data_IF_232304386260
#
_entry.id   IF_232304386260
#
_cell.length_a   1.000
_cell.length_b   1.000
_cell.length_c   1.000
_cell.angle_alpha   90.00
_cell.angle_beta   90.00
_cell.angle_gamma   90.00
#
_symmetry.space_group_name_H-M   'P 1'
#
loop_
_entity.id
_entity.type
_entity.pdbx_description
1 polymer ?
#
# COMPACT_ATOMS: atom_id res chain seq x y z
N UNK A 1 40.14 15.49 -10.76
CA UNK A 1 40.48 15.40 -9.39
C UNK A 1 39.24 16.39 -8.69
N UNK A 2 38.45 16.28 -8.67
CA UNK A 2 37.23 17.33 -7.83
C UNK A 2 37.23 17.50 -6.52
N UNK A 3 37.67 18.42 -6.13
CA UNK A 3 38.41 19.14 -4.50
C UNK A 3 37.19 18.61 -3.57
N UNK A 4 38.20 18.21 -2.79
CA UNK A 4 37.50 17.52 -1.36
C UNK A 4 35.93 18.37 -0.82
N UNK A 5 36.53 19.60 -1.22
CA UNK A 5 34.94 20.91 -0.55
C UNK A 5 33.73 20.49 -1.41
N UNK A 6 33.71 19.59 -2.48
CA UNK A 6 31.86 19.69 -2.81
C UNK A 6 31.65 18.34 -2.10
N UNK A 7 32.59 17.11 -2.10
CA UNK A 7 32.04 15.87 -0.96
C UNK A 7 32.21 16.56 0.79
N UNK A 8 32.77 17.29 0.92
CA UNK A 8 32.23 17.87 2.53
C UNK A 8 31.11 18.34 2.18
N UNK A 9 31.10 19.68 1.68
CA UNK A 9 29.35 19.97 1.19
C UNK A 9 28.24 19.51 0.86
N UNK A 10 28.17 17.85 0.57
CA UNK A 10 27.23 17.42 0.63
C UNK A 10 26.94 16.56 1.66
N UNK A 11 27.81 16.00 2.91
CA UNK A 11 27.69 15.53 4.17
C UNK A 11 27.15 16.31 4.99
N UNK A 12 27.08 17.58 4.24
CA UNK A 12 26.85 18.47 5.26
C UNK A 12 25.43 19.57 5.23
N UNK A 13 24.72 19.54 3.98
CA UNK A 13 23.65 19.27 3.30
C UNK A 13 22.16 18.53 3.37
N UNK A 14 22.67 17.36 3.67
CA UNK A 14 21.88 16.67 4.16
C UNK A 14 20.77 16.22 5.33
N UNK A 15 20.01 16.52 6.08
CA UNK A 15 19.83 15.98 7.63
C UNK A 15 18.80 15.32 7.41
N UNK A 16 19.46 13.68 7.12
CA UNK A 16 18.74 12.44 8.03
C UNK A 16 19.80 11.11 8.44
N UNK A 17 19.04 10.35 9.34
CA UNK A 17 19.34 8.81 9.52
C UNK A 17 20.07 8.13 8.02
N UNK A 18 19.26 8.68 7.18
CA UNK A 18 19.62 8.19 5.42
C UNK A 18 21.13 8.26 5.54
N UNK A 19 22.00 9.11 5.35
CA UNK A 19 23.06 9.34 5.40
C UNK A 19 24.16 8.69 5.81
N UNK A 20 23.58 8.31 7.32
CA UNK A 20 24.43 7.24 7.90
C UNK A 20 24.28 5.53 8.18
N UNK A 21 23.53 5.27 7.27
CA UNK A 21 23.10 3.83 7.18
C UNK A 21 23.44 3.14 5.85
N UNK A 22 23.93 4.47 5.00
CA UNK A 22 24.03 3.96 3.48
C UNK A 22 25.91 4.03 3.38
N UNK A 23 26.12 4.98 4.72
CA UNK A 23 28.01 4.80 4.66
C UNK A 23 28.16 3.65 5.07
N UNK A 24 27.46 2.69 6.50
CA UNK A 24 28.07 1.57 6.33
C UNK A 24 28.07 0.07 5.37
N UNK A 25 27.65 0.29 4.42
CA UNK A 25 27.68 -0.61 3.22
C UNK A 25 28.61 -0.35 1.91
N UNK A 26 29.48 0.47 2.07
CA UNK A 26 30.65 1.57 0.96
C UNK A 26 29.89 1.59 0.01
N UNK A 27 28.72 2.08 -0.04
CA UNK A 27 28.35 1.81 -1.69
C UNK A 27 28.14 3.47 -1.58
N UNK A 28 28.53 4.43 -1.12
CA UNK A 28 28.57 6.10 -0.97
C UNK A 28 29.83 6.60 -1.84
N UNK A 29 30.62 5.87 -1.63
CA UNK A 29 32.28 6.42 -2.32
C UNK A 29 31.57 6.01 -4.48
N UNK A 30 31.49 4.63 -4.28
CA UNK A 30 31.65 4.51 -5.78
C UNK A 30 30.52 4.45 -6.55
N UNK A 31 29.04 5.41 -5.59
CA UNK A 31 27.89 6.30 -6.37
C UNK A 31 28.18 7.23 -6.41
N UNK A 32 28.90 7.65 -5.41
CA UNK A 32 29.37 9.92 -6.21
C UNK A 32 30.50 9.62 -7.16
N UNK A 33 31.31 8.89 -7.48
CA UNK A 33 32.21 8.43 -8.46
C UNK A 33 31.49 8.60 -9.42
N UNK A 34 30.62 8.08 -9.72
CA UNK A 34 29.63 8.02 -10.60
C UNK A 34 28.54 9.31 -10.97
N UNK A 35 27.98 9.80 -9.73
CA UNK A 35 27.29 10.68 -10.25
C UNK A 35 28.77 11.99 -10.50
N UNK A 36 29.45 12.24 -10.52
CA UNK A 36 30.40 13.43 -10.28
C UNK A 36 30.94 13.34 -12.20
N UNK A 37 30.58 12.75 -12.88
CA UNK A 37 30.46 12.34 -14.29
C UNK A 37 29.50 13.24 -15.13
N UNK A 38 27.94 13.90 -14.71
CA UNK A 38 26.91 13.53 -15.39
C UNK A 38 25.98 14.64 -14.27
N UNK A 39 26.07 15.14 -13.29
CA UNK A 39 25.69 15.92 -13.17
C UNK A 39 25.84 17.95 -13.27
N UNK A 40 25.19 18.65 -14.15
CA UNK A 40 24.73 19.44 -14.25
C UNK A 40 23.72 20.54 -12.93
N UNK A 41 24.61 21.31 -12.67
CA UNK A 41 24.44 21.95 -11.13
C UNK A 41 22.67 22.80 -11.45
N UNK A 42 21.97 22.70 -12.20
CA UNK A 42 21.08 23.32 -12.79
C UNK A 42 19.67 22.84 -12.49
N UNK A 43 19.32 21.28 -11.87
CA UNK A 43 18.27 21.35 -10.66
C UNK A 43 18.20 20.52 -9.99
N UNK A 44 18.48 20.78 -8.75
CA UNK A 44 18.52 20.03 -7.50
C UNK A 44 17.94 20.66 -6.66
N UNK A 45 15.80 20.56 -6.38
CA UNK A 45 15.39 21.16 -5.67
C UNK A 45 13.93 20.20 -5.03
N UNK A 46 14.29 18.39 -5.18
CA UNK A 46 13.99 18.24 -4.06
C UNK A 46 14.85 16.67 -3.88
N UNK A 47 15.13 16.65 -2.12
CA UNK A 47 15.60 15.14 -2.01
C UNK A 47 14.69 14.06 -2.47
N UNK A 48 13.70 13.56 -2.83
CA UNK A 48 12.81 12.66 -3.55
C UNK A 48 13.46 12.34 -5.45
N UNK A 49 13.65 13.74 -5.72
CA UNK A 49 14.15 13.81 -7.44
C UNK A 49 15.46 13.12 -7.18
N UNK A 50 16.79 13.47 -6.25
CA UNK A 50 17.88 13.06 -6.02
C UNK A 50 18.08 11.65 -6.02
N UNK A 51 16.76 11.09 -5.21
CA UNK A 51 16.78 9.46 -4.82
C UNK A 51 16.21 9.11 -6.12
N UNK A 52 15.47 9.16 -6.73
CA UNK A 52 14.56 9.16 -8.19
C UNK A 52 16.49 8.67 -8.94
N UNK A 53 16.99 9.85 -8.88
CA UNK A 53 17.98 9.33 -10.09
C UNK A 53 19.05 8.92 -9.56
N UNK A 54 19.59 8.79 -8.09
CA UNK A 54 20.41 7.23 -7.80
C UNK A 54 19.95 6.11 -8.29
N UNK A 55 18.48 5.84 -8.34
CA UNK A 55 17.55 4.30 -8.67
C UNK A 55 17.91 4.50 -9.64
N UNK A 56 17.54 5.29 -10.60
CA UNK A 56 18.02 5.71 -12.34
C UNK A 56 19.12 4.55 -12.60
N UNK A 57 20.33 5.55 -11.82
CA UNK A 57 21.30 5.03 -12.18
C UNK A 57 22.36 3.88 -11.41
N UNK A 58 21.69 3.29 -10.72
CA UNK A 58 22.14 1.86 -9.79
C UNK A 58 21.74 0.70 -10.54
N UNK A 59 22.99 -0.39 -10.56
CA UNK A 59 22.43 -1.35 -11.30
C UNK A 59 21.51 -2.27 -11.13
N UNK A 60 21.15 -3.05 -11.98
CA UNK A 60 19.39 -3.61 -11.58
C UNK A 60 20.12 -4.87 -10.05
N UNK A 61 21.06 -5.19 -10.28
CA UNK A 61 21.56 -6.12 -8.67
C UNK A 61 21.06 -5.75 -7.88
N UNK A 62 22.13 -4.54 -7.75
CA UNK A 62 22.03 -3.82 -6.30
C UNK A 62 20.59 -3.19 -6.11
N UNK A 63 19.83 -2.85 -6.81
CA UNK A 63 18.54 -2.36 -6.71
C UNK A 63 17.64 -3.54 -6.22
N UNK A 64 17.99 -4.54 -6.78
CA UNK A 64 17.44 -6.00 -6.08
C UNK A 64 17.61 -6.31 -4.69
N UNK A 65 18.87 -6.00 -4.63
CA UNK A 65 19.65 -6.34 -3.04
C UNK A 65 19.18 -5.44 -2.37
N UNK A 66 18.38 -4.25 -2.55
CA UNK A 66 17.84 -3.42 -1.64
C UNK A 66 16.85 -4.03 -0.33
N UNK A 67 17.76 -3.85 1.01
CA UNK A 67 16.60 -4.29 2.01
C UNK A 67 15.41 -2.96 2.04
N UNK A 68 14.08 -3.58 1.40
CA UNK A 68 13.21 -2.63 2.20
C UNK A 68 12.80 -2.20 3.47
N UNK A 69 13.11 -2.81 4.32
CA UNK A 69 13.16 -2.53 5.68
C UNK A 69 14.18 -1.16 5.84
N UNK A 70 15.14 -0.68 5.30
CA UNK A 70 15.58 0.64 5.48
C UNK A 70 15.52 1.93 5.01
N UNK A 71 14.48 2.02 4.12
CA UNK A 71 13.60 3.09 3.37
C UNK A 71 12.45 3.55 4.19
N UNK A 72 12.37 4.98 3.65
CA UNK A 72 10.51 4.65 4.18
C UNK A 72 9.26 4.74 2.77
N UNK A 73 8.15 5.14 3.14
CA UNK A 73 7.21 4.60 2.20
C UNK A 73 7.28 4.99 0.90
N UNK A 74 7.72 6.71 0.85
CA UNK A 74 7.89 7.10 -0.65
C UNK A 74 9.15 6.46 -1.16
N UNK A 75 10.55 6.38 -0.57
CA UNK A 75 11.49 5.81 -0.97
C UNK A 75 11.00 4.06 -1.55
N UNK A 76 10.45 3.67 -0.88
CA UNK A 76 10.16 2.26 -1.26
C UNK A 76 9.38 2.01 -2.45
N UNK A 77 8.29 3.01 -2.70
CA UNK A 77 7.47 3.39 -3.73
C UNK A 77 8.31 3.35 -4.73
N UNK A 78 9.36 4.31 -4.56
CA UNK A 78 10.31 4.53 -5.64
C UNK A 78 11.49 3.60 -6.38
N UNK A 79 11.83 2.60 -5.06
CA UNK A 79 12.63 1.69 -5.40
C UNK A 79 11.70 0.37 -6.68
N UNK A 80 10.17 0.24 -5.70
CA UNK A 80 9.17 -0.27 -6.69
C UNK A 80 8.97 -0.43 -8.11
N UNK A 81 8.60 1.30 -8.07
CA UNK A 81 8.48 1.86 -9.37
C UNK A 81 9.66 1.63 -10.29
N UNK A 82 10.78 1.71 -10.09
CA UNK A 82 12.21 1.54 -10.93
C UNK A 82 12.03 -0.09 -11.52
N UNK A 83 11.41 -0.89 -10.20
CA UNK A 83 12.03 -2.30 -10.87
C UNK A 83 10.83 -2.30 -11.61
N UNK A 84 9.62 -2.27 -11.57
CA UNK A 84 8.17 -2.38 -12.58
C UNK A 84 8.68 -1.82 -13.67
N UNK A 85 9.63 -0.39 -13.51
CA UNK A 85 9.62 0.02 -15.16
C UNK A 85 11.18 -0.33 -15.83
N UNK A 86 11.95 -1.13 -14.97
CA UNK A 86 13.00 -2.04 -15.78
C UNK A 86 12.32 -3.42 -16.07
N UNK A 87 11.50 -3.93 -15.31
CA UNK A 87 10.82 -4.96 -16.37
C UNK A 87 9.88 -5.12 -17.26
N UNK A 88 9.71 -4.01 -17.12
CA UNK A 88 8.48 -3.63 -18.84
C UNK A 88 9.50 -3.56 -19.56
N UNK A 89 10.83 -2.08 -19.45
CA UNK A 89 11.47 -2.21 -20.48
C UNK A 89 12.25 -3.35 -20.70
N UNK A 90 12.39 -4.59 -20.37
CA UNK A 90 12.66 -5.54 -21.07
C UNK A 90 11.51 -6.32 -21.41
N UNK A 91 10.53 -6.29 -21.37
CA UNK A 91 9.42 -7.07 -21.73
C UNK A 91 9.39 -6.54 -23.37
N UNK A 92 9.72 -5.10 -23.28
CA UNK A 92 9.50 -4.59 -24.51
C UNK A 92 10.39 -4.78 -25.78
N UNK A 93 11.84 -4.80 -25.03
CA UNK A 93 12.66 -5.15 -25.48
C UNK A 93 13.06 -6.81 -25.86
N UNK A 94 12.09 -7.48 -25.41
CA UNK A 94 11.94 -9.06 -25.38
C UNK A 94 11.12 -8.96 -26.78
N UNK A 95 9.62 -8.30 -26.98
CA UNK A 95 8.87 -8.60 -27.70
C UNK A 95 9.11 -7.83 -30.03
N UNK A 96 10.36 -6.56 -28.92
CA UNK A 96 10.86 -6.65 -30.58
C UNK A 96 12.12 -7.46 -31.14
N UNK A 97 12.13 -8.09 -30.48
CA UNK A 97 13.39 -9.25 -30.93
C UNK A 97 12.63 -10.40 -31.48
N UNK A 98 11.22 -10.70 -31.72
CA UNK A 98 10.70 -12.22 -31.94
C UNK A 98 10.90 -11.57 -33.55
N UNK A 99 10.54 -12.94 -33.96
CA UNK A 99 11.13 -13.29 -35.57
C UNK A 99 9.08 -13.08 -36.33
N UNK A 100 8.84 -11.93 -37.14
CA UNK A 100 7.48 -12.28 -37.53
C UNK A 100 6.70 -13.72 -38.17
N UNK A 101 5.84 -14.73 -37.46
CA UNK A 101 5.17 -15.80 -38.54
C UNK A 101 4.88 -15.33 -39.23
N UNK A 102 5.37 -15.88 -40.63
CA UNK A 102 4.93 -15.78 -41.87
C UNK A 102 3.10 -16.32 -42.18
N UNK A 103 2.81 -15.66 -42.92
CA UNK A 103 1.07 -15.55 -43.36
C UNK A 103 0.72 -16.66 -44.37
N UNK A 104 0.26 -17.75 -44.31
CA UNK A 104 0.27 -18.85 -45.54
C UNK A 104 -1.28 -18.51 -45.99
N UNK A 105 -1.39 -17.87 -46.90
CA UNK A 105 -2.59 -17.62 -47.54
C UNK A 105 -2.82 -19.11 -48.12
N UNK A 106 -4.33 -19.93 -48.47
CA UNK A 106 -4.54 -20.10 -49.36
C UNK A 106 -6.44 -20.20 -49.60
N UNK A 107 -6.63 -20.01 -50.77
CA UNK A 107 -7.79 -19.56 -51.81
C UNK A 107 -9.10 -20.76 -51.73
N UNK A 108 -10.48 -20.20 -51.68
CA UNK A 108 -11.82 -20.04 -52.32
C UNK A 108 -11.64 -21.84 -52.67
N UNK A 109 -13.11 -22.22 -52.72
CA UNK A 109 -13.95 -22.66 -53.47
C UNK A 109 -15.62 -22.90 -53.37
N UNK A 110 -16.48 -22.46 -54.13
CA UNK A 110 -18.09 -22.50 -53.65
C UNK A 110 -18.20 -24.17 -54.23
N UNK A 111 -19.45 -24.23 -53.20
CA UNK A 111 -21.02 -24.76 -54.28
C UNK A 111 -22.29 -24.94 -53.08
N UNK A 112 -23.50 -24.20 -53.59
CA UNK A 112 -24.49 -24.23 -53.11
C UNK A 112 -25.50 -25.90 -53.33
N UNK A 113 -25.93 -26.14 -52.88
CA UNK A 113 -27.65 -27.11 -53.06
C UNK A 113 -28.58 -27.16 -51.58
N UNK A 114 -30.16 -26.97 -51.97
CA UNK A 114 -31.17 -27.46 -51.06
C UNK A 114 -31.74 -28.76 -50.91
N UNK A 115 -32.46 -28.97 -50.14
CA UNK A 115 -33.35 -29.87 -50.15
C UNK A 115 -33.54 -31.41 -49.04
N UNK A 116 -34.19 -31.73 -48.94
CA UNK A 116 -34.29 -32.17 -47.11
C UNK A 116 -34.90 -34.14 -47.09
N UNK A 117 -35.55 -34.40 -45.91
CA UNK A 117 -34.81 -35.26 -44.84
C UNK A 117 -35.60 -37.14 -45.13
N UNK A 118 -34.95 -37.85 -44.43
CA UNK A 118 -35.42 -38.53 -43.27
C UNK A 118 -34.67 -39.30 -42.38
N UNK A 119 -35.41 -38.89 -41.07
CA UNK A 119 -35.89 -40.11 -39.88
C UNK A 119 -35.09 -41.29 -39.93
N UNK A 120 -34.41 -41.37 -38.55
CA UNK A 120 -34.70 -42.76 -37.60
C UNK A 120 -33.57 -42.49 -36.24
N UNK A 121 -33.58 -43.31 -35.04
CA UNK A 121 -32.77 -43.56 -33.82
C UNK A 121 -31.87 -44.07 -34.01
N UNK A 122 -31.04 -44.28 -32.87
CA UNK A 122 -30.98 -45.13 -31.90
C UNK A 122 -29.76 -44.73 -31.08
N UNK A 123 -29.97 -44.62 -29.80
CA UNK A 123 -29.21 -45.01 -28.47
C UNK A 123 -27.02 -45.30 -29.02
N UNK A 124 -26.32 -44.86 -27.94
CA UNK A 124 -25.49 -45.08 -27.94
C UNK A 124 -24.13 -44.19 -26.42
N UNK A 125 -24.77 -44.90 -25.54
CA UNK A 125 -23.57 -44.30 -23.89
C UNK A 125 -22.32 -44.57 -24.55
N UNK A 126 -21.53 -43.24 -23.34
CA UNK A 126 -20.62 -43.57 -22.79
C UNK A 126 -18.83 -42.90 -23.21
N UNK A 127 -18.83 -42.59 -22.29
CA UNK A 127 -17.51 -42.09 -21.75
C UNK A 127 -16.07 -41.30 -22.56
N UNK A 128 -16.35 -40.17 -22.31
CA UNK A 128 -14.57 -39.25 -22.34
C UNK A 128 -14.32 -39.34 -21.16
N UNK A 129 -13.10 -39.51 -20.15
CA UNK A 129 -12.82 -39.07 -19.16
C UNK A 129 -11.89 -37.21 -19.70
N UNK A 130 -12.83 -36.04 -19.27
CA UNK A 130 -11.92 -34.79 -19.26
C UNK A 130 -11.71 -34.78 -17.90
N UNK A 131 -10.34 -34.78 -17.53
CA UNK A 131 -9.84 -34.39 -16.44
C UNK A 131 -10.11 -32.92 -16.12
N UNK A 132 -10.93 -33.39 -14.90
CA UNK A 132 -11.52 -32.07 -14.01
C UNK A 132 -10.25 -31.82 -13.31
N UNK A 133 -9.79 -30.69 -13.75
CA UNK A 133 -8.69 -30.01 -12.98
C UNK A 133 -9.52 -28.88 -11.75
N UNK A 134 -9.16 -29.10 -10.63
CA UNK A 134 -9.72 -28.50 -9.23
C UNK A 134 -9.67 -27.31 -9.03
N UNK A 135 -10.43 -26.02 -9.84
CA UNK A 135 -10.65 -24.92 -9.50
C UNK A 135 -10.52 -24.28 -8.12
N UNK A 136 -9.66 -23.85 -7.73
CA UNK A 136 -9.86 -23.46 -6.48
C UNK A 136 -10.64 -22.20 -5.78
N UNK A 137 -11.13 -22.81 -4.90
CA UNK A 137 -12.17 -21.83 -4.65
C UNK A 137 -12.08 -20.38 -4.46
N UNK A 138 -12.61 -19.99 -5.67
CA UNK A 138 -12.68 -18.41 -5.63
C UNK A 138 -13.43 -18.13 -4.22
N UNK A 139 -12.27 -17.07 -3.22
CA UNK A 139 -12.62 -16.52 -1.77
C UNK A 139 -13.84 -15.85 -2.29
N UNK A 140 -14.63 -16.03 -1.28
CA UNK A 140 -15.66 -15.46 -1.44
C UNK A 140 -15.47 -13.79 -0.78
N UNK A 141 -15.69 -12.45 -1.45
CA UNK A 141 -15.23 -11.19 -0.88
C UNK A 141 -16.26 -11.31 0.55
N UNK A 142 -15.54 -10.99 1.39
CA UNK A 142 -15.97 -10.68 2.83
C UNK A 142 -17.05 -9.52 2.88
N UNK A 143 -17.82 -9.67 2.82
CA UNK A 143 -18.90 -8.29 3.34
C UNK A 143 -18.06 -7.05 3.87
N UNK A 144 -17.93 -5.64 3.43
CA UNK A 144 -17.69 -4.99 4.45
C UNK A 144 -18.31 -4.73 5.50
N UNK A 145 -17.53 -4.31 7.00
CA UNK A 145 -18.18 -4.20 8.21
C UNK A 145 -18.25 -2.61 8.93
N UNK A 146 -19.27 -2.33 9.61
CA UNK A 146 -19.09 -1.41 9.69
C UNK A 146 -18.02 -0.50 11.35
N UNK A 147 -16.82 -1.63 11.31
CA UNK A 147 -15.43 -1.62 11.71
C UNK A 147 -14.58 -2.34 11.58
N UNK A 148 -13.15 -2.75 11.92
CA UNK A 148 -12.26 -3.25 11.59
C UNK A 148 -11.39 -2.89 12.65
N UNK A 149 -10.62 -4.74 12.64
CA UNK A 149 -8.94 -4.40 13.70
C UNK A 149 -8.23 -4.03 12.39
N UNK A 150 -7.39 -4.31 12.93
CA UNK A 150 -5.80 -4.49 11.90
C UNK A 150 -4.85 -5.04 12.92
N UNK A 151 -4.82 -6.44 13.21
CA UNK A 151 -3.97 -7.08 13.80
C UNK A 151 -2.34 -7.23 13.15
N UNK A 152 -2.85 -7.05 11.57
CA UNK A 152 -1.14 -7.05 10.96
C UNK A 152 -0.60 -5.43 10.64
N UNK A 153 -0.94 -4.83 11.50
CA UNK A 153 -0.31 -3.22 11.93
C UNK A 153 0.63 -3.93 13.07
N UNK A 154 0.02 -4.51 13.99
CA UNK A 154 0.89 -4.67 15.29
C UNK A 154 2.49 -4.09 14.81
N UNK A 155 3.26 -5.09 13.87
CA UNK A 155 4.51 -4.60 14.06
C UNK A 155 5.19 -3.16 13.91
N UNK A 156 4.46 -2.21 13.14
CA UNK A 156 4.64 -1.48 13.21
C UNK A 156 4.55 -0.86 14.08
N UNK A 157 3.30 -0.62 15.17
CA UNK A 157 3.15 -0.38 16.30
C UNK A 157 4.40 -0.25 17.52
N UNK A 158 4.94 -1.65 16.91
CA UNK A 158 6.16 -2.20 18.32
C UNK A 158 7.54 -2.00 17.63
N UNK A 159 7.62 -1.14 16.87
CA UNK A 159 8.72 -0.41 16.47
C UNK A 159 8.75 0.61 17.40
N UNK A 160 7.82 1.15 17.33
CA UNK A 160 7.19 2.60 18.30
C UNK A 160 7.20 2.51 19.68
N UNK A 161 7.08 1.09 20.04
CA UNK A 161 6.61 1.22 21.53
C UNK A 161 6.67 -0.54 22.16
N UNK A 162 7.62 -0.69 22.80
CA UNK A 162 8.12 -2.07 23.19
C UNK A 162 7.03 -2.42 24.03
N UNK A 163 6.72 -4.13 24.17
CA UNK A 163 5.98 -4.75 25.35
C UNK A 163 4.92 -4.72 25.59
N UNK A 164 4.70 -4.44 23.94
CA UNK A 164 2.82 -4.04 24.41
C UNK A 164 2.51 -5.10 23.05
N UNK A 165 1.45 -6.32 23.65
CA UNK A 165 1.22 -7.06 22.83
C UNK A 165 -0.22 -6.89 22.38
N UNK A 166 -0.52 -6.93 21.11
CA UNK A 166 -2.07 -7.11 20.50
C UNK A 166 -3.03 -8.08 20.99
N UNK A 167 -3.89 -7.24 21.03
CA UNK A 167 -5.12 -7.92 21.86
C UNK A 167 -6.24 -8.48 20.95
N UNK A 168 -6.87 -10.06 20.24
CA UNK A 168 -7.50 -10.12 19.10
C UNK A 168 -8.98 -10.37 19.63
N UNK A 169 -9.23 -10.12 20.92
CA UNK A 169 -10.74 -9.90 21.47
C UNK A 169 -11.24 -8.96 21.16
N UNK A 170 -12.64 -9.05 20.94
CA UNK A 170 -13.22 -8.28 20.82
C UNK A 170 -14.39 -7.81 21.88
N UNK A 171 -14.16 -8.28 22.97
CA UNK A 171 -14.64 -8.23 24.54
C UNK A 171 -14.24 -7.01 25.23
N UNK A 172 -14.98 -6.61 26.59
CA UNK A 172 -14.73 -5.67 26.71
C UNK A 172 -13.33 -4.90 27.14
N UNK A 173 -13.03 -3.39 27.30
CA UNK A 173 -11.89 -3.12 27.55
C UNK A 173 -11.29 -2.29 29.22
N UNK A 174 -10.36 -1.95 29.28
CA UNK A 174 -10.68 -1.53 30.86
C UNK A 174 -10.21 0.12 30.56
N UNK A 175 -10.51 0.61 29.37
CA UNK A 175 -10.64 2.10 28.89
C UNK A 175 -9.96 2.09 27.47
N UNK A 176 -10.53 3.21 26.87
CA UNK A 176 -10.16 3.34 25.82
C UNK A 176 -9.72 5.27 25.58
N UNK A 177 -9.12 5.06 24.17
CA UNK A 177 -9.00 6.60 23.74
C UNK A 177 -9.21 6.90 22.84
N UNK A 178 -10.34 7.51 22.04
CA UNK A 178 -11.18 7.90 20.68
C UNK A 178 -9.63 9.05 20.03
N UNK A 179 -9.02 8.23 19.09
CA UNK A 179 -8.04 9.06 18.11
C UNK A 179 -9.00 8.65 16.64
N UNK A 180 -8.34 9.91 15.99
CA UNK A 180 -8.59 9.76 14.43
C UNK A 180 -7.24 9.25 13.51
N UNK A 181 -7.89 8.29 12.62
CA UNK A 181 -6.14 8.48 11.56
C UNK A 181 -7.07 8.85 10.03
N UNK A 182 -6.10 8.53 9.11
CA UNK A 182 -6.21 8.65 7.52
C UNK A 182 -6.73 7.61 7.10
N UNK A 183 -7.55 7.38 5.96
CA UNK A 183 -7.59 6.49 5.16
C UNK A 183 -8.38 7.08 3.89
N UNK A 184 -8.26 6.18 2.85
CA UNK A 184 -9.09 5.97 1.39
C UNK A 184 -9.73 4.73 1.69
N UNK A 185 -10.80 5.19 0.83
CA UNK A 185 -12.63 4.18 0.38
C UNK A 185 -12.66 3.59 -1.12
N UNK A 186 -12.85 2.60 -0.95
CA UNK A 186 -13.66 2.28 -2.73
C UNK A 186 -14.96 1.98 -2.16
N UNK A 187 -16.26 2.54 -2.48
CA UNK A 187 -17.29 1.45 -2.53
C UNK A 187 -17.76 0.33 -2.91
N UNK A 188 -18.05 -0.49 -1.92
CA UNK A 188 -18.35 -1.57 -1.86
C UNK A 188 -19.64 -1.97 -2.81
N UNK A 189 -20.42 -1.15 -3.34
CA UNK A 189 -21.48 -1.67 -4.05
C UNK A 189 -20.52 -1.55 -5.51
N UNK A 190 -21.01 -2.56 -6.42
CA UNK A 190 -20.26 -2.63 -7.67
C UNK A 190 -21.02 -1.67 -8.54
N UNK A 191 -21.78 -1.28 -8.90
CA UNK A 191 -22.89 -0.07 -9.41
C UNK A 191 -21.76 1.15 -9.17
N UNK A 192 -21.02 1.06 -8.02
CA UNK A 192 -21.06 2.92 -7.66
C UNK A 192 -19.48 2.63 -7.45
N UNK A 193 -18.80 3.44 -8.94
CA UNK A 193 -17.62 3.68 -8.90
C UNK A 193 -17.06 4.91 -7.66
N UNK A 194 -17.61 4.90 -6.92
CA UNK A 194 -17.05 5.80 -5.77
C UNK A 194 -15.65 5.41 -5.17
N UNK A 195 -14.78 6.55 -5.17
CA UNK A 195 -13.64 6.63 -4.60
C UNK A 195 -13.24 7.46 -3.54
N UNK A 196 -12.86 7.59 -2.03
CA UNK A 196 -12.27 8.91 -1.72
C UNK A 196 -11.68 8.33 -0.63
N UNK A 197 -11.07 9.98 0.28
CA UNK A 197 -10.22 9.89 0.89
C UNK A 197 -10.66 10.55 1.85
N UNK A 198 -10.49 10.51 3.54
CA UNK A 198 -10.68 10.93 4.69
C UNK A 198 -9.46 10.95 5.59
N UNK A 199 -9.13 12.47 6.00
CA UNK A 199 -8.43 12.86 6.73
C UNK A 199 -8.97 12.50 7.92
N UNK A 200 -10.12 12.19 8.71
CA UNK A 200 -10.77 11.72 9.92
C UNK A 200 -11.63 10.88 9.60
N UNK A 201 -10.41 9.49 9.88
CA UNK A 201 -11.51 7.67 10.25
C UNK A 201 -11.11 7.82 11.57
N UNK A 202 -12.48 7.75 12.18
CA UNK A 202 -12.49 7.41 13.64
C UNK A 202 -12.16 6.25 14.41
N UNK A 203 -10.89 5.99 15.10
CA UNK A 203 -10.50 5.28 15.86
C UNK A 203 -10.68 4.69 17.47
N UNK A 204 -10.98 3.79 18.03
CA UNK A 204 -11.35 3.85 19.27
C UNK A 204 -9.76 2.79 19.69
N UNK A 205 -9.20 3.64 20.40
CA UNK A 205 -7.87 2.39 20.66
C UNK A 205 -8.09 1.80 22.06
N UNK A 206 -8.40 0.82 22.83
CA UNK A 206 -8.91 -0.17 23.28
C UNK A 206 -7.37 -0.32 24.39
N UNK A 207 -7.55 -0.54 25.50
CA UNK A 207 -6.75 -1.01 26.59
C UNK A 207 -7.02 -2.07 27.02
N UNK A 208 -6.11 -2.97 27.87
CA UNK A 208 -6.59 -4.47 28.74
C UNK A 208 -5.29 -4.27 29.33
N UNK A 209 -5.93 -4.67 31.07
CA UNK A 209 -4.31 -4.61 32.03
C UNK A 209 -4.04 -5.90 32.13
N UNK A 210 -4.78 -7.01 31.67
CA UNK A 210 -4.60 -8.31 32.58
C UNK A 210 -4.31 -9.44 31.51
N UNK A 211 -3.37 -10.27 31.62
CA UNK A 211 -2.27 -10.39 32.79
C UNK A 211 -1.55 -9.16 32.69
N UNK A 212 -1.33 -7.70 31.34
CA UNK A 212 -0.10 -7.14 30.98
C UNK A 212 -1.37 -6.17 30.30
N UNK A 213 -0.12 -5.02 30.52
CA UNK A 213 -0.89 -4.06 29.26
C UNK A 213 -1.00 -4.36 27.83
N UNK A 214 -1.95 -4.91 26.78
CA UNK A 214 -2.54 -4.91 25.82
C UNK A 214 -3.42 -4.05 25.23
N UNK A 215 -3.33 -4.12 24.09
CA UNK A 215 -3.90 -3.09 22.86
C UNK A 215 -4.69 -3.87 21.93
N UNK A 216 -5.90 -3.25 21.35
CA UNK A 216 -6.23 -3.14 20.03
C UNK A 216 -7.01 -1.90 19.88
N UNK A 217 -7.42 -1.80 18.33
CA UNK A 217 -7.91 -0.44 17.93
C UNK A 217 -9.18 -0.84 16.93
N UNK A 218 -10.11 -0.45 17.55
CA UNK A 218 -11.41 0.13 16.37
C UNK A 218 -11.28 0.54 15.57
N UNK A 219 -10.98 0.38 14.28
CA UNK A 219 -11.21 1.54 13.14
C UNK A 219 -13.07 2.06 12.38
N UNK A 220 -13.04 2.74 12.63
CA UNK A 220 -14.73 2.82 11.88
C UNK A 220 -14.63 2.91 10.63
N UNK A 221 -15.91 2.43 9.79
CA UNK A 221 -15.92 2.37 8.18
C UNK A 221 -16.48 3.63 8.22
N UNK A 222 -16.66 4.36 6.70
CA UNK A 222 -17.60 5.58 6.08
C UNK A 222 -18.44 4.85 5.25
N UNK A 223 -19.60 5.45 5.17
CA UNK A 223 -20.51 4.86 4.05
C UNK A 223 -20.54 5.99 2.54
N UNK A 224 -20.16 5.25 1.44
CA UNK A 224 -20.17 6.63 0.34
C UNK A 224 -21.55 7.60 0.28
N UNK A 225 -20.96 8.84 -0.13
CA UNK A 225 -22.16 9.69 0.38
C UNK A 225 -23.03 9.62 -1.11
N UNK A 226 -22.90 9.27 -2.42
CA UNK A 226 -24.13 8.73 -3.50
C UNK A 226 -24.98 7.64 -3.46
N UNK A 227 -24.87 6.39 -2.59
CA UNK A 227 -25.48 5.38 -2.03
C UNK A 227 -25.36 4.58 -0.47
N UNK A 228 -24.85 5.35 -0.26
CA UNK A 228 -24.85 5.11 1.29
C UNK A 228 -24.62 3.60 2.11
N UNK A 229 -23.69 2.68 0.85
CA UNK A 229 -22.92 1.44 0.87
C UNK A 229 -21.70 1.95 1.98
N UNK A 230 -21.66 0.96 2.81
CA UNK A 230 -19.64 1.00 3.09
C UNK A 230 -18.87 1.01 2.27
N UNK A 231 -17.61 1.55 3.14
CA UNK A 231 -16.42 1.56 1.99
C UNK A 231 -15.28 0.31 2.21
N UNK A 232 -14.67 0.17 1.01
CA UNK A 232 -13.57 -1.03 1.88
C UNK A 232 -12.56 -0.08 1.65
N UNK A 233 -12.44 0.13 3.35
CA UNK A 233 -11.61 0.92 3.66
C UNK A 233 -10.17 0.42 3.28
N UNK A 234 -9.11 1.14 3.33
CA UNK A 234 -7.76 1.32 2.98
C UNK A 234 -7.18 2.52 4.36
N UNK A 235 -6.49 2.08 5.61
CA UNK A 235 -6.02 3.47 6.28
C UNK A 235 -4.31 3.32 5.91
N UNK A 236 -3.81 4.65 6.39
CA UNK A 236 -2.50 5.00 6.59
C UNK A 236 -1.67 4.50 7.65
N UNK A 237 -0.90 2.99 7.25
CA UNK A 237 -0.17 2.60 8.06
C UNK A 237 0.52 3.02 9.24
N UNK A 238 1.17 3.82 8.48
CA UNK A 238 1.94 4.84 9.72
C UNK A 238 1.09 5.92 9.87
N UNK A 239 0.83 6.36 10.03
CA UNK A 239 -0.59 7.60 10.57
C UNK A 239 -0.81 6.82 11.97
N UNK A 240 -1.83 5.42 11.36
CA UNK A 240 -2.36 4.58 12.18
C UNK A 240 -1.53 4.08 13.72
N UNK A 241 -0.26 3.77 12.81
CA UNK A 241 1.03 3.33 14.23
C UNK A 241 1.02 4.36 14.98
N UNK A 242 1.84 5.48 14.70
CA UNK A 242 2.25 6.83 14.97
C UNK A 242 1.39 6.91 16.29
N UNK A 243 -0.36 6.99 15.45
CA UNK A 243 -0.93 7.73 16.94
C UNK A 243 -1.54 6.26 17.69
N UNK A 244 -1.63 5.33 17.70
CA UNK A 244 -1.48 4.17 18.33
C UNK A 244 -0.24 4.19 19.19
N UNK A 245 0.84 4.36 18.84
CA UNK A 245 1.74 4.40 19.85
C UNK A 245 2.28 5.34 20.59
N UNK A 246 1.36 6.37 19.77
CA UNK A 246 1.37 7.80 20.96
C UNK A 246 0.74 7.31 22.07
N UNK A 247 -0.53 6.99 21.64
CA UNK A 247 -1.59 6.50 22.77
C UNK A 247 -1.04 5.12 24.25
N UNK A 248 -0.50 4.37 23.30
CA UNK A 248 0.28 3.29 24.29
C UNK A 248 1.16 4.16 25.23
N UNK A 249 2.06 5.28 25.01
CA UNK A 249 3.03 5.44 25.71
C UNK A 249 2.45 6.29 26.36
N UNK A 250 1.65 7.42 26.18
CA UNK A 250 0.71 7.66 27.75
C UNK A 250 0.19 6.99 28.28
N UNK A 251 -0.31 5.63 28.09
CA UNK A 251 -0.53 5.07 29.02
C UNK A 251 0.25 3.97 29.79
N UNK A 252 1.72 3.75 29.27
CA UNK A 252 2.72 3.71 30.08
C UNK A 252 3.78 4.54 30.76
N UNK A 253 3.20 5.71 30.73
CA UNK A 253 3.75 6.83 31.28
C UNK A 253 5.22 7.83 31.00
N UNK A 254 4.83 7.13 29.52
CA UNK A 254 6.14 7.55 28.71
C UNK A 254 5.93 9.12 28.79
N UNK A 255 7.30 10.06 28.19
CA UNK A 255 6.90 11.14 27.59
C UNK A 255 6.91 11.17 26.23
N UNK A 256 5.99 12.08 25.84
CA UNK A 256 5.34 12.39 24.68
C UNK A 256 5.57 13.52 24.68
N UNK A 257 6.05 14.09 23.37
CA UNK A 257 6.02 15.42 22.44
C UNK A 257 4.68 15.66 22.67
N UNK A 258 4.49 17.30 22.82
CA UNK A 258 3.41 17.84 22.32
C UNK A 258 2.94 17.95 20.67
N UNK A 259 2.29 17.54 19.92
CA UNK A 259 2.27 18.11 18.81
C UNK A 259 1.25 19.07 18.64
N UNK A 260 1.92 20.05 18.03
CA UNK A 260 0.94 21.65 17.33
C UNK A 260 -0.30 20.85 17.08
N UNK A 261 -1.43 21.36 17.54
CA UNK A 261 -2.62 21.22 16.62
C UNK A 261 -2.45 22.58 15.83
N UNK A 262 -2.34 22.31 14.29
CA UNK A 262 -2.66 23.01 13.10
C UNK A 262 -4.21 23.10 12.82
N UNK A 263 -4.96 24.06 13.16
CA UNK A 263 -6.32 24.00 12.47
C UNK A 263 -5.79 24.05 10.92
N UNK A 264 -5.84 22.94 9.99
CA UNK A 264 -6.33 22.99 8.60
C UNK A 264 -7.95 23.41 7.88
N UNK A 265 -8.00 24.39 7.38
CA UNK A 265 -8.94 24.27 6.37
C UNK A 265 -9.59 23.07 6.06
N UNK A 266 -10.45 22.01 6.48
CA UNK A 266 -11.02 21.06 5.43
C UNK A 266 -12.29 21.31 5.60
N UNK A 267 -12.83 20.24 4.11
CA UNK A 267 -14.29 20.42 4.49
C UNK A 267 -14.80 20.01 5.72
N UNK A 268 -15.76 19.89 6.10
CA UNK A 268 -17.15 19.86 7.47
C UNK A 268 -17.05 17.87 6.92
N UNK A 269 -17.13 17.53 8.18
CA UNK A 269 -17.05 16.21 8.53
C UNK A 269 -18.72 15.41 8.35
N UNK A 270 -18.83 15.30 7.53
CA UNK A 270 -20.08 14.08 6.93
C UNK A 270 -20.50 12.97 8.05
N UNK A 271 -21.15 13.70 9.32
CA UNK A 271 -21.38 12.79 10.19
C UNK A 271 -22.30 11.69 10.45
N UNK A 272 -22.92 11.81 9.22
CA UNK A 272 -23.98 10.86 8.85
C UNK A 272 -23.54 9.66 8.19
N UNK A 273 -22.32 9.81 7.52
CA UNK A 273 -21.56 8.80 6.53
C UNK A 273 -20.58 8.15 7.10
N UNK A 274 -20.40 8.97 8.46
CA UNK A 274 -19.23 8.21 9.69
C UNK A 274 -19.71 7.23 10.59
N UNK A 275 -18.93 5.84 10.47
CA UNK A 275 -19.86 4.97 11.62
C UNK A 275 -18.90 5.36 12.74
N UNK A 276 -18.47 6.29 12.98
CA UNK A 276 -17.86 6.42 14.26
C UNK A 276 -18.70 7.22 14.81
N UNK A 277 -19.01 8.41 14.22
CA UNK A 277 -19.91 9.69 15.13
C UNK A 277 -21.50 8.83 15.39
N UNK A 278 -21.93 7.86 14.10
CA UNK A 278 -22.81 6.88 14.82
C UNK A 278 -22.75 5.82 15.71
N UNK A 279 -21.35 6.05 16.23
CA UNK A 279 -21.34 5.51 17.61
C UNK A 279 -20.87 5.80 18.68
N UNK A 280 -20.52 7.39 18.37
CA UNK A 280 -20.11 8.01 19.39
C UNK A 280 -19.08 8.14 19.65
N UNK A 281 -17.80 8.13 18.52
CA UNK A 281 -16.33 7.78 18.84
C UNK A 281 -15.66 8.66 17.87
N UNK A 282 -16.29 9.89 17.49
CA UNK A 282 -15.75 10.62 16.45
C UNK A 282 -15.44 12.22 17.04
N UNK A 283 -14.53 12.92 16.88
CA UNK A 283 -13.84 13.97 17.25
C UNK A 283 -13.83 15.16 16.10
N UNK A 284 -14.57 14.96 15.53
CA UNK A 284 -14.31 15.30 13.56
C UNK A 284 -14.56 17.03 14.06
N UNK A 285 -15.31 17.58 14.84
CA UNK A 285 -15.46 18.95 15.25
C UNK A 285 -14.43 19.64 16.24
N UNK A 286 -13.19 19.25 16.75
CA UNK A 286 -12.31 19.42 18.03
C UNK A 286 -11.31 19.82 17.16
#
# INVERSE_FOLDING_TARGET
MLSLSIIEAFKLAIPSATTRKMTSLGLWEQVLSNLAEGLTAANINDAEDIFRQLLAHMPREQLNRLDMGNYNRTERRFIDEERVNRARARADLAATNQPAPSQTQTSSSDTNASGPPPVHNHDGQASNPSSAQPTTPRASKKKPQSWYMYPQYHPQVAERVADVPFNPSDADDDGYKDKNVIGSFKCSNRGCRNVWTSGIVAAMVRRYNHPQLSYNVKVFNQRCRNCNALGIMKIDTNIYAERVARQIKIWKGEPVPRVPYFKKKTPPHETEHCEGCKAGHCHADE
#
